data_IF_744481774307
#
_entry.id   IF_744481774307
#
_cell.length_a   1.000
_cell.length_b   1.000
_cell.length_c   1.000
_cell.angle_alpha   90.00
_cell.angle_beta   90.00
_cell.angle_gamma   90.00
#
_symmetry.space_group_name_H-M   'P 1'
#
loop_
_entity.id
_entity.type
_entity.pdbx_description
1 polymer ?
#
# COMPACT_ATOMS: atom_id res chain seq x y z
N UNK A 1 -1.30 47.85 16.68
CA UNK A 1 -0.92 46.32 17.58
C UNK A 1 -1.47 45.44 16.54
N UNK A 2 -2.44 45.75 15.53
CA UNK A 2 -3.68 45.02 14.74
C UNK A 2 -2.78 44.36 13.42
N UNK A 3 -1.90 45.66 12.92
CA UNK A 3 -0.99 45.52 11.90
C UNK A 3 -0.30 44.05 12.05
N UNK A 4 0.01 43.56 12.85
CA UNK A 4 0.96 42.35 12.68
C UNK A 4 0.18 40.89 13.26
N UNK A 5 -1.27 41.04 13.39
CA UNK A 5 -2.02 39.95 14.00
C UNK A 5 -2.61 39.25 12.27
N UNK A 6 -2.79 40.58 11.45
CA UNK A 6 -3.52 40.34 10.35
C UNK A 6 -2.07 39.81 9.15
N UNK A 7 -0.97 40.29 9.41
CA UNK A 7 -0.21 39.17 8.14
C UNK A 7 0.65 38.11 8.38
N UNK A 8 -0.02 37.80 10.06
CA UNK A 8 0.11 36.35 10.36
C UNK A 8 -1.14 35.30 9.91
N UNK A 9 -2.40 35.81 9.40
CA UNK A 9 -2.90 35.11 9.16
C UNK A 9 -3.21 34.84 7.84
N UNK A 10 -2.41 35.84 6.59
CA UNK A 10 -2.71 35.63 5.28
C UNK A 10 -1.91 34.30 4.77
N UNK A 11 -0.49 33.71 5.36
CA UNK A 11 0.05 32.92 5.09
C UNK A 11 -0.60 31.63 5.48
N UNK A 12 -1.45 31.37 6.15
CA UNK A 12 -2.05 30.25 6.75
C UNK A 12 -3.34 29.76 5.69
N UNK A 13 -3.70 30.94 5.39
CA UNK A 13 -5.28 31.00 4.30
C UNK A 13 -4.39 30.72 2.98
N UNK A 14 -3.56 31.04 2.40
CA UNK A 14 -3.12 30.69 1.20
C UNK A 14 -2.23 29.20 1.15
N UNK A 15 -1.92 28.93 2.53
CA UNK A 15 -1.88 27.33 2.72
C UNK A 15 -2.88 26.48 1.95
N UNK A 16 -4.02 26.57 3.14
CA UNK A 16 -5.42 25.73 2.63
C UNK A 16 -5.40 26.10 1.58
N UNK A 17 -5.91 27.13 0.90
CA UNK A 17 -5.96 27.52 -0.64
C UNK A 17 -4.99 26.48 -1.33
N UNK A 18 -3.55 26.18 -1.15
CA UNK A 18 -2.70 25.39 -2.02
C UNK A 18 -3.25 23.80 -1.74
N UNK A 19 -3.61 23.42 -0.42
CA UNK A 19 -3.87 22.14 -0.29
C UNK A 19 -5.29 21.70 -0.80
N UNK A 20 -6.26 22.77 -0.83
CA UNK A 20 -7.71 22.47 -1.33
C UNK A 20 -7.55 22.08 -2.57
N UNK A 21 -6.30 23.46 -3.29
CA UNK A 21 -6.11 22.68 -4.94
C UNK A 21 -4.76 21.92 -5.14
N UNK A 22 -4.06 21.10 -4.59
CA UNK A 22 -3.65 19.57 -4.02
C UNK A 22 -4.76 18.54 -3.93
N UNK A 23 -5.30 19.16 -3.20
CA UNK A 23 -6.53 17.30 -3.30
C UNK A 23 -7.27 17.59 -4.47
N UNK A 24 -7.73 18.65 -4.99
CA UNK A 24 -8.58 18.44 -6.18
C UNK A 24 -7.96 17.94 -7.33
N UNK A 25 -6.50 18.25 -7.09
CA UNK A 25 -5.97 17.43 -8.33
C UNK A 25 -5.64 15.68 -8.17
N UNK A 26 -5.49 15.72 -6.55
CA UNK A 26 -5.08 14.10 -6.51
C UNK A 26 -6.67 13.50 -6.63
N UNK A 27 -7.47 14.16 -6.09
CA UNK A 27 -9.15 13.74 -6.63
C UNK A 27 -9.08 13.61 -8.13
N UNK A 28 -9.18 14.52 -8.71
CA UNK A 28 -8.98 13.98 -10.24
C UNK A 28 -8.32 13.26 -11.32
N UNK A 29 -6.94 12.98 -10.06
CA UNK A 29 -6.31 12.03 -11.22
C UNK A 29 -6.35 10.69 -10.71
N UNK A 30 -7.40 9.97 -9.36
CA UNK A 30 -7.85 9.17 -8.88
C UNK A 30 -8.90 8.84 -9.39
N UNK A 31 -9.88 9.54 -9.80
CA UNK A 31 -11.21 9.39 -10.91
C UNK A 31 -10.55 8.96 -11.86
N UNK A 32 -9.53 9.30 -12.72
CA UNK A 32 -9.47 9.10 -14.29
C UNK A 32 -8.83 7.57 -14.16
N UNK A 33 -8.09 7.24 -13.21
CA UNK A 33 -7.35 6.17 -12.64
C UNK A 33 -8.66 5.21 -11.98
N UNK A 34 -8.92 5.41 -11.38
CA UNK A 34 -10.75 4.33 -11.33
C UNK A 34 -11.15 3.93 -12.62
N UNK A 35 -11.76 5.07 -12.81
CA UNK A 35 -12.71 4.48 -14.15
C UNK A 35 -11.90 4.03 -15.11
N UNK A 36 -11.02 4.01 -15.41
CA UNK A 36 -9.93 3.45 -16.45
C UNK A 36 -9.42 1.72 -15.52
N UNK A 37 -9.32 1.82 -14.36
CA UNK A 37 -9.09 0.48 -13.80
C UNK A 37 -10.15 -0.40 -13.40
N UNK A 38 -11.42 0.40 -13.94
CA UNK A 38 -12.75 -0.38 -14.10
C UNK A 38 -13.56 -0.78 -14.90
N UNK A 39 -12.78 -0.26 -16.29
CA UNK A 39 -12.93 -0.43 -17.83
C UNK A 39 -12.16 -1.96 -17.94
N UNK A 40 -11.09 -2.15 -16.72
CA UNK A 40 -10.39 -3.21 -16.72
C UNK A 40 -10.48 -4.28 -15.61
N UNK A 41 -11.45 -4.15 -15.01
CA UNK A 41 -11.60 -4.46 -13.76
C UNK A 41 -11.58 -6.00 -13.61
N UNK A 42 -11.90 -6.82 -14.50
CA UNK A 42 -11.80 -8.47 -14.76
C UNK A 42 -10.49 -9.16 -15.13
N UNK A 43 -9.85 -8.02 -15.77
CA UNK A 43 -8.11 -8.30 -16.04
C UNK A 43 -7.07 -8.20 -14.62
N UNK A 44 -7.43 -7.15 -13.97
CA UNK A 44 -6.96 -7.17 -12.93
C UNK A 44 -6.81 -7.76 -12.10
N UNK A 45 -8.38 -8.39 -11.80
CA UNK A 45 -9.02 -9.26 -10.98
C UNK A 45 -8.32 -10.59 -11.46
N UNK A 46 -7.88 -11.06 -12.54
CA UNK A 46 -7.23 -12.22 -12.69
C UNK A 46 -6.01 -12.05 -12.41
N UNK A 47 -5.22 -10.64 -12.84
CA UNK A 47 -3.83 -10.98 -12.13
C UNK A 47 -3.93 -10.68 -11.08
N UNK A 48 -4.50 -10.24 -10.39
CA UNK A 48 -4.33 -10.87 -8.68
C UNK A 48 -4.85 -11.57 -8.01
N UNK A 49 -5.64 -12.29 -8.30
CA UNK A 49 -5.83 -14.58 -8.73
C UNK A 49 -4.47 -15.10 -8.83
N UNK A 50 -3.64 -14.60 -9.64
CA UNK A 50 -3.01 -15.94 -10.74
C UNK A 50 -1.83 -16.13 -9.31
N UNK A 51 -1.46 -15.44 -8.24
CA UNK A 51 -0.79 -16.27 -7.10
C UNK A 51 -1.05 -17.23 -6.89
N UNK A 52 -2.60 -17.54 -6.35
CA UNK A 52 -3.35 -18.29 -6.14
C UNK A 52 -3.43 -19.74 -6.91
N UNK A 53 -3.38 -19.22 -8.20
CA UNK A 53 -3.88 -19.93 -9.12
C UNK A 53 -2.60 -21.17 -9.55
N UNK A 54 -1.52 -20.69 -9.50
CA UNK A 54 -0.42 -21.16 -9.49
C UNK A 54 0.05 -22.04 -8.71
N UNK A 55 -0.38 -22.46 -7.46
CA UNK A 55 -0.23 -23.29 -6.10
C UNK A 55 -0.97 -24.15 -6.97
N UNK A 56 -2.11 -24.25 -7.23
CA UNK A 56 -3.15 -25.02 -7.74
C UNK A 56 -3.03 -25.67 -9.12
N UNK A 57 -1.49 -25.75 -9.55
CA UNK A 57 -1.22 -26.61 -10.84
C UNK A 57 -2.27 -27.00 -11.39
N UNK A 58 -2.61 -27.29 -12.39
CA UNK A 58 -3.77 -28.48 -13.05
C UNK A 58 -4.69 -29.19 -12.08
N UNK A 59 -5.41 -28.63 -11.23
CA UNK A 59 -6.45 -29.43 -10.24
C UNK A 59 -7.29 -28.58 -10.64
N UNK A 60 -8.18 -29.19 -11.54
CA UNK A 60 -9.59 -28.60 -11.70
C UNK A 60 -10.46 -28.04 -10.61
N UNK A 61 -10.21 -29.27 -9.93
CA UNK A 61 -11.39 -29.42 -8.32
C UNK A 61 -11.36 -28.15 -7.80
N UNK A 62 -10.23 -27.36 -7.80
CA UNK A 62 -10.05 -26.38 -6.83
C UNK A 62 -10.97 -25.06 -7.36
N UNK A 63 -11.02 -24.67 -6.63
CA UNK A 63 -12.17 -22.78 -6.86
C UNK A 63 -12.08 -22.34 -5.89
N UNK A 64 -12.13 -21.21 -6.47
CA UNK A 64 -12.80 -19.57 -5.65
C UNK A 64 -14.13 -19.69 -4.95
N UNK A 65 -14.49 -19.27 -4.62
CA UNK A 65 -16.21 -19.43 -4.21
C UNK A 65 -16.43 -17.32 -3.83
N UNK A 66 -17.50 -17.19 -4.42
CA UNK A 66 -18.35 -16.42 -3.53
C UNK A 66 -19.85 -16.80 -2.92
N UNK A 67 -19.90 -16.25 -1.73
CA UNK A 67 -21.53 -16.80 -0.71
C UNK A 67 -22.45 -15.63 -1.04
N UNK A 68 -22.34 -14.66 -1.36
CA UNK A 68 -23.18 -13.89 -1.62
C UNK A 68 -23.57 -13.24 -3.42
N UNK A 69 -24.96 -13.06 -3.51
CA UNK A 69 -24.81 -13.01 -5.10
C UNK A 69 -24.34 -11.64 -5.52
N UNK A 70 -24.57 -10.55 -4.35
CA UNK A 70 -23.42 -9.05 -5.13
C UNK A 70 -22.67 -9.17 -4.99
N UNK A 71 -21.62 -10.09 -4.08
CA UNK A 71 -20.06 -10.14 -3.79
C UNK A 71 -19.16 -9.70 -4.72
N UNK A 72 -19.76 -10.16 -5.79
CA UNK A 72 -18.65 -10.12 -7.16
C UNK A 72 -18.76 -8.95 -7.36
N UNK A 73 -19.80 -8.16 -7.69
CA UNK A 73 -20.12 -6.85 -8.10
C UNK A 73 -19.16 -5.83 -7.46
N UNK A 74 -19.73 -5.90 -6.07
CA UNK A 74 -18.72 -4.97 -5.10
C UNK A 74 -17.08 -5.29 -4.90
N UNK A 75 -16.89 -6.55 -5.31
CA UNK A 75 -15.21 -6.71 -5.29
C UNK A 75 -15.00 -6.58 -6.61
N UNK A 76 -15.21 -6.26 -7.80
CA UNK A 76 -15.20 -5.21 -9.11
C UNK A 76 -14.83 -4.26 -8.78
N UNK A 77 -15.88 -3.41 -7.76
CA UNK A 77 -15.73 -2.02 -7.69
C UNK A 77 -14.28 -1.77 -6.40
N UNK A 78 -13.96 -2.33 -5.33
CA UNK A 78 -13.28 -2.29 -5.29
C UNK A 78 -11.46 -3.11 -5.56
N UNK A 79 -11.95 -3.78 -6.77
CA UNK A 79 -10.37 -3.75 -7.22
C UNK A 79 -10.55 -2.66 -8.11
N UNK A 80 -11.03 -2.43 -9.04
CA UNK A 80 -11.32 -1.18 -9.57
C UNK A 80 -10.49 -0.15 -8.49
N UNK A 81 -11.17 0.49 -7.70
CA UNK A 81 -10.69 1.64 -6.54
C UNK A 81 -9.16 0.72 -5.70
N UNK A 82 -8.67 0.06 -5.70
CA UNK A 82 -7.68 -0.63 -5.41
C UNK A 82 -6.57 -0.02 -6.85
N UNK A 83 -7.03 -0.55 -7.85
CA UNK A 83 -5.94 -0.41 -9.05
C UNK A 83 -6.01 0.68 -9.26
N UNK A 84 -6.65 1.72 -9.34
CA UNK A 84 -7.14 3.42 -9.35
C UNK A 84 -6.36 3.82 -8.29
N UNK A 85 -6.31 3.70 -7.45
CA UNK A 85 -4.87 4.04 -6.29
C UNK A 85 -3.70 3.78 -6.47
N UNK A 86 -3.36 2.53 -6.93
CA UNK A 86 -2.47 2.29 -6.77
C UNK A 86 -1.56 2.70 -8.04
N UNK A 87 -2.57 2.87 -9.35
CA UNK A 87 -2.01 3.66 -10.25
C UNK A 87 -1.92 5.51 -10.51
N UNK A 88 -2.75 6.06 -9.19
CA UNK A 88 -2.57 7.56 -9.15
C UNK A 88 -1.72 7.88 -8.63
N UNK A 89 -0.84 6.84 -7.74
CA UNK A 89 -0.02 6.94 -6.40
C UNK A 89 1.01 7.82 -6.95
N UNK A 90 1.72 7.88 -8.25
CA UNK A 90 2.75 8.62 -8.85
C UNK A 90 2.41 10.41 -8.24
N UNK A 91 0.76 10.52 -8.73
CA UNK A 91 0.29 11.71 -9.23
C UNK A 91 -0.26 12.03 -7.75
N UNK A 92 -0.76 11.26 -7.16
CA UNK A 92 -1.44 11.55 -5.52
C UNK A 92 0.21 11.89 -4.66
N UNK A 93 1.19 11.51 -5.09
CA UNK A 93 2.50 11.60 -4.09
C UNK A 93 3.37 12.69 -4.53
N UNK A 94 3.17 13.20 -5.55
CA UNK A 94 3.69 14.29 -6.27
C UNK A 94 2.95 15.54 -5.97
N UNK A 95 1.97 15.51 -5.65
CA UNK A 95 0.65 16.71 -5.06
C UNK A 95 1.07 16.80 -3.52
N UNK A 96 1.14 15.52 -3.24
CA UNK A 96 1.52 15.96 -2.16
C UNK A 96 3.16 16.29 -1.20
N UNK A 97 4.16 15.65 -1.81
CA UNK A 97 5.44 16.21 -2.28
C UNK A 97 5.38 17.71 -2.56
N UNK A 98 4.70 18.50 -3.32
CA UNK A 98 4.57 19.85 -3.85
C UNK A 98 3.90 20.78 -2.91
N UNK A 99 3.11 20.07 -1.89
CA UNK A 99 2.32 20.77 -0.55
C UNK A 99 3.75 20.90 0.34
N UNK A 100 4.01 19.83 0.35
CA UNK A 100 5.08 19.92 1.72
C UNK A 100 6.33 20.40 1.49
N UNK A 101 7.02 20.69 0.20
CA UNK A 101 7.83 21.45 -0.37
C UNK A 101 8.42 22.82 -0.02
N UNK A 102 7.29 23.94 0.22
CA UNK A 102 7.65 25.32 0.50
C UNK A 102 7.78 25.46 1.54
N UNK A 103 7.89 24.41 2.51
CA UNK A 103 8.14 24.29 4.11
C UNK A 103 9.34 24.20 4.35
N UNK A 104 9.57 22.85 3.75
CA UNK A 104 10.76 22.84 3.60
C UNK A 104 12.51 23.50 3.32
N UNK A 105 12.11 23.66 2.10
CA UNK A 105 13.32 24.40 1.01
C UNK A 105 13.23 25.62 -0.06
N UNK A 106 13.02 26.74 0.73
CA UNK A 106 13.06 27.76 -0.24
C UNK A 106 14.56 27.92 -1.10
N UNK A 107 15.76 26.97 -0.88
CA UNK A 107 17.23 27.25 -1.92
C UNK A 107 17.13 25.73 -2.73
N UNK A 108 16.40 24.96 -2.80
CA UNK A 108 17.19 23.76 -3.25
C UNK A 108 16.23 22.98 -3.84
N UNK A 109 15.59 23.59 -5.14
CA UNK A 109 14.18 22.83 -5.55
C UNK A 109 14.88 21.47 -6.62
N UNK A 110 16.29 21.57 -7.12
CA UNK A 110 17.00 20.52 -7.28
C UNK A 110 17.86 19.23 -6.35
N UNK A 111 17.69 19.81 -5.34
CA UNK A 111 17.76 18.49 -4.21
C UNK A 111 16.37 17.70 -4.02
N UNK A 112 15.39 18.31 -4.46
CA UNK A 112 13.77 17.10 -4.31
C UNK A 112 13.75 16.35 -5.42
N UNK A 113 13.95 16.78 -6.87
CA UNK A 113 13.44 15.81 -7.27
C UNK A 113 13.76 14.29 -7.85
N UNK A 114 15.27 13.95 -7.43
CA UNK A 114 15.31 12.45 -6.96
C UNK A 114 14.45 11.94 -5.79
N UNK A 115 13.77 12.40 -4.62
CA UNK A 115 13.16 12.17 -4.25
C UNK A 115 11.54 12.13 -5.05
N UNK A 116 11.05 12.74 -5.89
CA UNK A 116 9.91 12.87 -6.90
C UNK A 116 10.11 11.42 -7.62
N UNK A 117 10.94 10.89 -7.73
CA UNK A 117 11.07 9.82 -8.34
C UNK A 117 11.28 8.54 -7.90
N UNK A 118 12.20 8.50 -6.97
CA UNK A 118 12.13 7.67 -6.50
C UNK A 118 11.30 7.31 -5.58
N UNK A 119 10.10 8.28 -4.88
CA UNK A 119 8.77 7.67 -4.68
C UNK A 119 7.82 6.86 -4.83
N UNK A 120 7.13 7.04 -6.37
CA UNK A 120 6.67 5.90 -6.86
C UNK A 120 7.37 4.89 -7.21
N UNK A 121 8.96 4.67 -7.72
CA UNK A 121 9.68 3.56 -7.95
C UNK A 121 9.74 2.47 -6.82
N UNK A 122 9.93 3.46 -5.46
CA UNK A 122 9.53 2.28 -4.55
C UNK A 122 8.24 2.04 -3.90
N UNK A 123 7.68 2.51 -4.25
CA UNK A 123 6.07 2.21 -3.73
C UNK A 123 5.49 0.65 -4.71
N UNK A 124 5.98 1.12 -6.04
CA UNK A 124 5.90 -0.07 -7.39
C UNK A 124 6.49 -1.18 -7.01
N UNK A 125 8.03 -0.88 -6.51
CA UNK A 125 8.79 -2.09 -6.18
C UNK A 125 8.18 -2.59 -4.89
N UNK A 126 7.92 -2.06 -4.07
CA UNK A 126 7.05 -2.94 -3.13
C UNK A 126 6.08 -3.45 -3.13
N UNK A 127 5.10 -2.99 -3.99
CA UNK A 127 3.92 -3.94 -4.66
C UNK A 127 4.64 -4.97 -5.27
N UNK A 128 5.28 -5.16 -5.88
CA UNK A 128 5.82 -5.83 -7.04
C UNK A 128 6.64 -7.08 -5.88
N UNK A 129 7.11 -6.43 -5.10
CA UNK A 129 7.95 -7.61 -3.89
C UNK A 129 7.15 -8.33 -3.52
N UNK A 130 6.15 -8.03 -2.81
CA UNK A 130 4.66 -8.94 -2.37
C UNK A 130 4.17 -9.73 -3.16
N UNK A 131 3.93 -9.11 -4.45
CA UNK A 131 3.23 -9.96 -5.14
C UNK A 131 4.19 -11.41 -6.10
N UNK A 132 5.62 -10.91 -6.42
CA UNK A 132 6.77 -11.91 -7.16
C UNK A 132 7.40 -12.78 -5.83
N UNK A 133 7.44 -12.42 -4.47
CA UNK A 133 8.06 -12.75 -3.53
C UNK A 133 7.37 -13.55 -2.41
N UNK A 134 6.43 -12.48 -1.49
CA UNK A 134 5.88 -13.00 -0.12
C UNK A 134 4.58 -14.02 -0.86
N UNK A 135 4.03 -13.80 -2.15
CA UNK A 135 2.94 -14.59 -1.79
C UNK A 135 3.12 -15.95 -2.65
N UNK A 136 4.67 -16.22 -3.45
CA UNK A 136 4.88 -17.48 -3.51
C UNK A 136 5.36 -18.18 -2.51
N UNK A 137 5.42 -17.87 -1.64
CA UNK A 137 6.17 -18.54 -0.28
C UNK A 137 5.14 -18.58 0.68
N UNK A 138 4.32 -17.20 0.82
CA UNK A 138 2.98 -17.51 2.04
C UNK A 138 1.97 -18.54 1.28
N UNK A 139 1.42 -18.45 0.10
CA UNK A 139 0.51 -19.33 -0.10
C UNK A 139 0.53 -20.61 0.34
N UNK A 140 1.59 -21.55 -0.78
CA UNK A 140 1.86 -22.91 -0.07
C UNK A 140 2.04 -22.95 1.57
N UNK A 141 2.41 -22.22 1.99
CA UNK A 141 2.33 -22.15 3.63
C UNK A 141 1.36 -22.38 4.14
N UNK A 142 0.27 -21.16 3.82
CA UNK A 142 -1.22 -21.64 3.96
C UNK A 142 -2.06 -23.07 3.63
N UNK A 143 -1.59 -23.12 2.29
CA UNK A 143 -1.69 -24.69 1.65
C UNK A 143 -2.14 -25.91 2.17
N UNK A 144 -0.13 -25.79 2.95
CA UNK A 144 0.30 -26.49 3.66
C UNK A 144 -1.12 -27.41 4.98
N UNK A 145 -1.75 -26.84 5.44
CA UNK A 145 -2.45 -26.63 6.25
C UNK A 145 -3.66 -27.82 6.20
N UNK A 146 -4.03 -27.86 4.65
CA UNK A 146 -5.12 -28.94 4.43
C UNK A 146 -4.88 -30.14 4.52
N UNK A 147 -5.97 -31.22 5.06
CA UNK A 147 -5.97 -32.50 5.63
C UNK A 147 -6.55 -33.43 4.63
N UNK A 148 -6.03 -34.31 3.93
CA UNK A 148 -6.62 -35.20 3.59
C UNK A 148 -7.86 -36.18 4.67
N UNK A 149 -9.30 -36.09 4.12
CA UNK A 149 -9.99 -37.02 5.63
C UNK A 149 -9.83 -38.50 5.60
N UNK A 150 -8.95 -39.29 6.25
CA UNK A 150 -8.11 -40.51 6.60
C UNK A 150 -9.01 -41.47 7.79
N UNK A 151 -9.26 -42.24 7.79
CA UNK A 151 -9.99 -42.81 8.87
C UNK A 151 -10.97 -42.36 9.88
N UNK A 152 -11.67 -41.49 9.41
CA UNK A 152 -13.26 -41.36 9.72
C UNK A 152 -12.94 -40.01 9.95
N UNK A 153 -12.02 -39.39 9.93
CA UNK A 153 -11.08 -38.01 9.56
C UNK A 153 -12.35 -37.02 9.04
N UNK A 154 -12.82 -36.28 9.17
CA UNK A 154 -13.10 -35.08 8.25
C UNK A 154 -11.78 -34.47 7.88
N UNK A 155 -11.91 -34.32 5.96
CA UNK A 155 -11.17 -33.67 5.72
C UNK A 155 -11.25 -32.14 5.81
N UNK A 156 -9.46 -31.36 5.80
CA UNK A 156 -9.85 -29.79 5.54
C UNK A 156 -9.23 -29.34 4.37
N UNK A 157 -10.06 -29.14 3.50
CA UNK A 157 -9.92 -28.27 1.99
C UNK A 157 -9.74 -26.91 2.39
N UNK A 158 -8.97 -26.24 1.82
CA UNK A 158 -8.56 -24.80 1.21
C UNK A 158 -9.74 -24.27 0.05
N UNK A 159 -10.84 -23.46 0.75
CA UNK A 159 -11.91 -22.65 -0.19
C UNK A 159 -11.89 -21.21 -0.64
N UNK A 160 -11.00 -20.63 -0.36
CA UNK A 160 -10.50 -19.10 -0.37
C UNK A 160 -12.47 -18.24 -0.92
N UNK A 161 -12.43 -17.24 -0.26
CA UNK A 161 -13.44 -16.82 -0.39
C UNK A 161 -12.99 -15.12 -1.30
N UNK A 162 -13.41 -15.08 -2.54
CA UNK A 162 -13.17 -13.94 -3.66
C UNK A 162 -12.95 -12.66 -3.15
N UNK A 163 -14.34 -12.03 -1.98
CA UNK A 163 -13.50 -11.20 -1.33
C UNK A 163 -12.71 -11.28 -0.01
N UNK A 164 -12.41 -11.74 0.33
CA UNK A 164 -11.34 -12.02 1.49
C UNK A 164 -10.69 -12.36 1.06
N UNK A 165 -9.94 -13.48 -0.23
CA UNK A 165 -8.95 -13.42 -0.12
C UNK A 165 -8.17 -12.08 -1.58
N UNK A 166 -8.90 -11.34 -1.68
CA UNK A 166 -8.01 -9.81 -2.88
C UNK A 166 -8.24 -9.27 -1.88
N UNK A 167 -9.16 -9.16 -0.51
CA UNK A 167 -8.75 -7.73 0.13
C UNK A 167 -7.77 -8.18 0.85
N UNK A 168 -7.44 -9.23 1.27
CA UNK A 168 -5.93 -9.51 1.61
C UNK A 168 -4.96 -9.09 0.85
N UNK A 169 -5.08 -9.88 -0.56
CA UNK A 169 -3.73 -9.06 -1.24
C UNK A 169 -3.36 -7.69 -1.87
N UNK A 170 -4.72 -7.03 -1.71
CA UNK A 170 -4.65 -6.30 -2.22
C UNK A 170 -4.43 -4.74 -0.84
N UNK A 171 -4.67 -5.40 0.06
CA UNK A 171 -4.10 -4.60 1.89
C UNK A 171 -2.79 -4.64 1.70
N UNK A 172 -2.12 -6.38 1.35
CA UNK A 172 -0.64 -6.37 1.44
C UNK A 172 0.10 -5.73 0.44
N UNK A 173 -0.76 -5.60 -1.03
CA UNK A 173 0.45 -4.80 -2.05
C UNK A 173 0.46 -3.22 -1.09
N UNK A 174 -0.54 -3.09 -0.78
CA UNK A 174 -0.53 -1.47 -0.38
C UNK A 174 0.24 -1.20 0.65
N UNK A 175 0.26 -2.40 2.09
CA UNK A 175 1.13 -2.12 3.26
C UNK A 175 2.75 -2.20 2.97
N UNK A 176 2.93 -3.20 2.17
CA UNK A 176 4.43 -3.23 1.34
C UNK A 176 4.81 -1.76 0.55
N UNK A 177 3.92 -1.22 -0.30
CA UNK A 177 4.40 -0.32 -1.09
C UNK A 177 4.61 0.86 -0.21
N UNK A 178 3.98 1.09 0.64
CA UNK A 178 4.09 2.06 1.54
C UNK A 178 4.73 1.94 2.65
N UNK A 179 5.46 0.52 2.83
CA UNK A 179 6.81 0.09 3.93
C UNK A 179 7.70 0.99 2.95
N UNK A 180 7.48 0.46 1.76
CA UNK A 180 8.64 1.12 1.09
C UNK A 180 9.44 2.37 0.48
N UNK A 181 8.35 3.58 1.36
CA UNK A 181 8.66 5.12 1.22
C UNK A 181 9.54 5.22 2.35
N UNK A 182 9.32 4.32 3.36
CA UNK A 182 9.84 4.99 4.95
C UNK A 182 11.50 5.36 4.77
N UNK A 183 12.60 5.08 4.06
CA UNK A 183 13.51 5.47 3.31
C UNK A 183 13.28 6.28 2.83
N UNK A 184 12.45 6.79 1.88
CA UNK A 184 12.21 8.14 1.56
C UNK A 184 11.73 9.33 2.63
N UNK A 185 10.62 8.95 3.13
CA UNK A 185 10.49 9.78 4.79
C UNK A 185 11.36 10.11 5.70
N UNK A 186 11.86 9.25 5.99
CA UNK A 186 13.28 9.62 6.61
C UNK A 186 15.00 9.98 6.14
N UNK A 187 14.80 9.80 5.20
CA UNK A 187 15.70 11.07 4.55
C UNK A 187 15.30 12.03 4.43
N UNK A 188 13.87 12.48 4.06
CA UNK A 188 13.15 13.83 3.93
C UNK A 188 13.38 14.33 5.38
N UNK A 189 12.29 13.71 6.45
CA UNK A 189 13.33 14.08 7.64
C UNK A 189 14.22 14.58 8.31
N UNK A 190 15.45 13.58 7.85
CA UNK A 190 16.75 14.17 8.15
C UNK A 190 17.24 15.16 7.51
N UNK A 191 16.81 15.54 6.36
CA UNK A 191 17.19 16.73 5.54
C UNK A 191 16.70 18.02 5.99
N UNK A 192 15.23 17.64 5.80
CA UNK A 192 14.08 19.21 6.85
C UNK A 192 14.72 19.53 8.48
N UNK A 193 16.20 18.53 9.00
CA UNK A 193 16.22 19.16 10.18
C UNK A 193 15.44 18.83 11.15
N UNK A 194 14.48 18.05 11.29
CA UNK A 194 13.17 17.65 12.35
C UNK A 194 13.84 16.31 13.02
N UNK A 195 14.56 15.69 12.28
CA UNK A 195 15.16 14.49 13.00
C UNK A 195 16.64 14.73 13.10
N UNK A 196 17.17 14.12 13.83
CA UNK A 196 19.08 13.94 13.70
C UNK A 196 19.30 12.51 13.91
N UNK A 197 20.45 12.08 13.02
CA UNK A 197 20.86 10.76 13.19
C UNK A 197 20.83 10.11 14.28
N UNK A 198 21.69 10.85 15.68
CA UNK A 198 21.45 10.53 17.00
C UNK A 198 20.40 10.32 17.72
N UNK A 199 19.51 11.09 16.85
CA UNK A 199 18.03 10.74 17.67
C UNK A 199 16.86 9.38 17.26
N UNK A 200 17.45 9.41 16.00
CA UNK A 200 17.03 8.13 15.20
C UNK A 200 17.59 6.56 15.87
N UNK A 201 18.99 7.09 16.26
CA UNK A 201 19.49 5.57 16.41
C UNK A 201 18.69 5.49 18.06
N UNK A 202 18.53 6.40 18.76
CA UNK A 202 18.28 6.45 20.43
C UNK A 202 16.89 5.96 20.10
N UNK A 203 16.50 5.99 19.36
CA UNK A 203 14.52 5.40 19.27
C UNK A 203 15.01 4.41 18.36
N UNK A 204 15.55 3.52 17.61
CA UNK A 204 15.88 2.49 16.60
C UNK A 204 14.82 1.04 17.69
N UNK A 205 14.74 1.38 18.42
CA UNK A 205 14.43 0.01 19.56
C UNK A 205 12.84 0.28 19.50
N UNK A 206 12.24 1.39 19.49
CA UNK A 206 10.76 1.61 19.27
C UNK A 206 10.41 1.58 17.93
N UNK A 207 11.24 2.21 16.88
CA UNK A 207 10.37 2.00 15.40
C UNK A 207 10.82 0.52 15.16
N UNK A 208 11.77 -0.44 15.68
CA UNK A 208 11.44 -1.84 15.34
C UNK A 208 10.14 -2.30 15.66
N UNK A 209 9.51 -2.24 16.92
CA UNK A 209 8.53 -2.48 17.67
C UNK A 209 7.53 -2.10 16.60
N UNK A 210 7.64 -0.54 16.59
CA UNK A 210 5.92 0.02 16.07
C UNK A 210 6.40 -1.07 14.51
N UNK A 211 7.58 -1.48 13.80
CA UNK A 211 7.08 -1.75 12.52
C UNK A 211 6.78 -3.21 12.80
N UNK A 212 7.19 -4.23 13.83
CA UNK A 212 6.48 -5.59 14.00
C UNK A 212 5.02 -5.17 14.22
N UNK A 213 4.32 -4.76 15.18
CA UNK A 213 3.05 -4.08 15.15
C UNK A 213 2.57 -3.92 14.50
N UNK A 214 2.71 -2.97 13.49
CA UNK A 214 2.22 -2.59 12.32
C UNK A 214 1.64 -3.55 10.92
N UNK A 215 2.96 -4.11 11.23
CA UNK A 215 3.18 -5.66 10.75
C UNK A 215 1.94 -6.82 11.47
N UNK A 216 2.17 -6.95 12.10
CA UNK A 216 0.53 -7.72 12.39
C UNK A 216 -0.55 -7.39 12.39
N UNK A 217 -0.66 -5.84 12.59
CA UNK A 217 -1.67 -5.61 12.17
C UNK A 217 -2.62 -5.18 10.74
N UNK A 218 -1.50 -5.43 9.54
CA UNK A 218 -1.67 -5.32 8.58
C UNK A 218 -1.99 -6.41 7.59
N UNK A 219 -0.89 -6.95 8.11
CA UNK A 219 -0.82 -8.89 7.52
C UNK A 219 -2.22 -10.03 8.46
N UNK A 220 -1.64 -10.98 7.96
CA UNK A 220 -2.43 -12.18 7.99
C UNK A 220 -1.56 -12.58 9.77
N UNK A 221 -1.60 -13.30 10.79
CA UNK A 221 -0.81 -13.79 11.80
C UNK A 221 0.01 -14.78 11.32
N UNK A 222 0.41 -14.49 10.57
CA UNK A 222 1.59 -15.69 9.71
C UNK A 222 3.19 -15.00 10.02
N UNK A 223 3.89 -15.70 10.25
CA UNK A 223 5.80 -15.08 10.37
C UNK A 223 6.09 -15.07 9.05
N UNK A 224 5.46 -15.36 7.79
CA UNK A 224 6.41 -15.10 6.77
C UNK A 224 5.62 -13.55 6.38
N UNK A 225 4.66 -13.16 6.43
CA UNK A 225 4.19 -11.54 5.70
C UNK A 225 4.79 -11.06 7.00
N UNK A 226 4.26 -11.21 8.32
CA UNK A 226 4.92 -10.37 9.32
C UNK A 226 6.35 -10.00 9.35
N UNK A 227 7.16 -11.02 9.10
CA UNK A 227 8.53 -10.91 9.12
C UNK A 227 8.99 -10.01 7.88
N UNK A 228 8.26 -10.37 6.40
CA UNK A 228 8.67 -9.97 5.10
C UNK A 228 8.18 -8.31 5.62
N UNK A 229 6.96 -7.78 5.91
CA UNK A 229 6.67 -6.59 6.49
C UNK A 229 7.40 -5.73 7.05
N UNK A 230 7.55 -6.32 8.14
CA UNK A 230 8.08 -5.60 9.03
C UNK A 230 10.17 -5.14 8.86
N UNK A 231 10.54 -5.93 7.66
CA UNK A 231 11.72 -5.89 7.81
C UNK A 231 12.26 -4.89 6.64
N UNK A 232 11.37 -4.08 5.55
CA UNK A 232 11.58 -2.94 4.73
C UNK A 232 11.16 -1.62 6.04
N UNK A 233 10.07 -1.76 6.90
CA UNK A 233 10.01 -0.88 8.13
C UNK A 233 11.23 -0.13 9.54
#
# INVERSE_FOLDING_TARGET
MDSDVENEKMPLLDHLVELRRRLLYSVAGFLVCFFASYYFAADIFNFLLQPLADIWQGDSSRRIIFTAMHEKFFTDIKVAFFAGTFIAFPIIANQIWIFIAPGLYKQEKRAFLPFLVATPFLFFMGGAFVYYFVFPVAWPFFASFEQEGANGAMAIALEPKVNEYLSLVMRLIFAFGLSFELPVVMTLLARARIMTSSSMRKKRRYAILLAFVAAAVLTPPDPLSQIGLALPI
#
